data_IF_469839349394
#
_entry.id   IF_469839349394
#
_cell.length_a   1.000
_cell.length_b   1.000
_cell.length_c   1.000
_cell.angle_alpha   90.00
_cell.angle_beta   90.00
_cell.angle_gamma   90.00
#
_symmetry.space_group_name_H-M   'P 1'
#
loop_
_entity.id
_entity.type
_entity.pdbx_description
1 polymer ?
#
# COMPACT_ATOMS: atom_id res chain seq x y z
N UNK A 1 -16.65 3.54 -23.21
CA UNK A 1 -15.47 3.52 -22.64
C UNK A 1 -16.32 3.18 -21.20
N UNK A 2 -15.58 2.69 -20.74
CA UNK A 2 -15.55 1.83 -18.96
C UNK A 2 -15.18 2.41 -18.40
N UNK A 3 -15.14 3.56 -17.77
CA UNK A 3 -14.19 4.74 -17.07
C UNK A 3 -13.55 4.11 -15.27
N UNK A 4 -14.73 3.68 -14.81
CA UNK A 4 -14.93 2.73 -13.84
C UNK A 4 -13.79 1.27 -13.83
N UNK A 5 -13.66 0.63 -14.66
CA UNK A 5 -12.75 -0.38 -15.22
C UNK A 5 -11.27 0.18 -15.27
N UNK A 6 -11.25 1.58 -16.25
CA UNK A 6 -9.99 1.91 -16.48
C UNK A 6 -9.13 2.47 -15.30
N UNK A 7 -10.02 3.05 -14.37
CA UNK A 7 -9.61 4.22 -13.13
C UNK A 7 -9.19 3.23 -12.17
N UNK A 8 -9.90 2.06 -11.84
CA UNK A 8 -9.33 1.36 -10.48
C UNK A 8 -8.37 -0.09 -11.52
N UNK A 9 -8.56 -0.46 -12.53
CA UNK A 9 -7.34 -1.25 -13.35
C UNK A 9 -5.68 -0.28 -13.47
N UNK A 10 -5.82 1.30 -13.75
CA UNK A 10 -4.61 1.42 -13.66
C UNK A 10 -4.16 1.36 -12.44
N UNK A 11 -4.78 1.45 -11.27
CA UNK A 11 -4.13 2.12 -10.14
C UNK A 11 -3.24 -0.31 -9.51
N UNK A 12 -4.19 -0.96 -10.22
CA UNK A 12 -3.82 -2.43 -9.65
C UNK A 12 -2.42 -2.38 -10.09
N UNK A 13 -1.93 -1.96 -11.27
CA UNK A 13 -0.29 -2.65 -11.95
C UNK A 13 0.73 -1.85 -10.87
N UNK A 14 0.32 -0.61 -9.98
CA UNK A 14 1.69 0.40 -9.47
C UNK A 14 1.46 -0.75 -8.16
N UNK A 15 0.42 -0.99 -6.91
CA UNK A 15 0.00 -1.47 -6.18
C UNK A 15 0.70 -3.04 -6.47
N UNK A 16 0.44 -4.16 -7.78
CA UNK A 16 1.12 -5.26 -7.67
C UNK A 16 2.72 -5.19 -7.87
N UNK A 17 3.11 -4.04 -8.80
CA UNK A 17 4.74 -4.16 -8.63
C UNK A 17 5.11 -3.86 -7.27
N UNK A 18 4.87 -3.00 -6.76
CA UNK A 18 5.24 -2.34 -5.19
C UNK A 18 5.03 -3.79 -4.38
N UNK A 19 3.95 -4.38 -4.25
CA UNK A 19 3.76 -5.47 -3.57
C UNK A 19 4.43 -6.06 -3.55
N UNK A 20 5.18 -6.70 -5.05
CA UNK A 20 5.76 -7.82 -5.40
C UNK A 20 7.25 -7.36 -5.16
N UNK A 21 8.03 -6.10 -5.88
CA UNK A 21 8.69 -5.89 -5.21
C UNK A 21 9.45 -5.72 -3.34
N UNK A 22 8.36 -5.39 -2.78
CA UNK A 22 8.56 -5.54 -1.36
C UNK A 22 8.18 -6.99 -1.16
N UNK A 23 7.64 -8.02 -1.64
CA UNK A 23 8.13 -9.75 -1.31
C UNK A 23 9.26 -9.95 -1.56
N UNK A 24 9.90 -9.50 -2.70
CA UNK A 24 11.48 -10.02 -3.26
C UNK A 24 12.39 -9.46 -2.08
N UNK A 25 12.17 -7.82 -2.22
CA UNK A 25 13.70 -7.83 -1.50
C UNK A 25 13.23 -7.71 0.46
N UNK A 26 12.13 -8.14 0.67
CA UNK A 26 11.76 -8.59 2.24
C UNK A 26 12.18 -7.08 2.85
N UNK A 27 13.69 -7.19 4.12
CA UNK A 27 13.69 -6.61 4.84
C UNK A 27 14.51 -5.12 4.34
N UNK A 28 15.11 -5.46 2.72
CA UNK A 28 15.81 -4.65 2.11
C UNK A 28 14.74 -3.86 1.50
N UNK A 29 14.00 -4.10 1.08
CA UNK A 29 12.76 -2.84 0.72
C UNK A 29 12.42 -1.87 1.64
N UNK A 30 12.65 -1.83 2.88
CA UNK A 30 12.35 -0.98 4.15
C UNK A 30 12.78 0.57 3.65
N UNK A 31 13.85 0.42 3.19
CA UNK A 31 14.54 1.47 2.36
C UNK A 31 14.08 2.12 1.14
N UNK A 32 13.01 1.47 0.60
CA UNK A 32 12.15 2.11 -0.21
C UNK A 32 10.84 3.05 0.43
N UNK A 33 10.93 2.92 1.40
CA UNK A 33 9.75 3.74 2.11
C UNK A 33 10.60 4.73 2.63
N UNK A 34 10.00 5.68 2.17
CA UNK A 34 10.21 7.30 2.33
C UNK A 34 10.54 8.11 3.74
N UNK A 35 9.65 7.81 4.35
CA UNK A 35 9.04 8.36 5.79
C UNK A 35 10.29 7.53 6.51
N UNK A 36 10.70 6.23 6.25
CA UNK A 36 11.64 5.25 6.87
C UNK A 36 13.43 5.53 6.30
N UNK A 37 13.15 6.00 5.16
CA UNK A 37 14.28 6.30 4.69
C UNK A 37 15.24 7.67 5.22
N UNK A 38 13.98 8.52 5.23
CA UNK A 38 14.70 9.73 6.24
C UNK A 38 14.92 9.88 7.59
N UNK A 39 14.62 8.84 8.33
CA UNK A 39 15.36 8.92 9.83
C UNK A 39 16.74 7.94 9.50
N UNK A 40 18.23 9.14 10.59
CA UNK A 40 19.18 8.43 10.63
C UNK A 40 19.05 6.99 10.77
N UNK A 41 20.54 6.90 10.14
CA UNK A 41 20.65 5.37 10.15
C UNK A 41 21.04 4.45 10.86
N UNK A 42 21.43 5.03 12.44
CA UNK A 42 21.01 4.70 13.83
C UNK A 42 19.86 4.22 14.32
N UNK A 43 19.15 5.41 13.89
CA UNK A 43 17.28 4.84 14.60
C UNK A 43 16.89 3.80 13.85
N UNK A 44 17.51 3.65 12.19
CA UNK A 44 16.81 2.64 11.79
C UNK A 44 17.27 1.41 12.15
N UNK A 45 18.02 1.03 12.66
CA UNK A 45 18.47 -0.26 13.34
C UNK A 45 17.54 -0.38 14.66
N UNK A 46 17.02 0.31 14.68
CA UNK A 46 16.23 0.19 16.42
C UNK A 46 14.80 -0.58 15.67
N UNK A 47 14.38 -0.19 14.30
CA UNK A 47 13.29 -0.88 13.31
C UNK A 47 13.35 -2.29 13.21
N UNK A 48 12.09 -2.81 13.42
CA UNK A 48 12.13 -4.22 12.64
C UNK A 48 11.47 -3.82 10.91
N UNK A 49 13.04 -3.78 9.94
CA UNK A 49 12.74 -3.69 8.44
C UNK A 49 11.97 -4.74 8.13
N UNK A 50 12.01 -6.22 8.54
CA UNK A 50 11.16 -7.22 7.85
C UNK A 50 9.92 -7.10 7.85
N UNK A 51 9.67 -7.10 9.37
CA UNK A 51 7.83 -6.06 10.00
C UNK A 51 7.53 -4.48 8.88
N UNK A 52 8.33 -3.86 8.66
CA UNK A 52 7.83 -2.94 8.02
C UNK A 52 7.27 -3.75 6.46
N UNK A 53 8.80 -4.08 5.77
CA UNK A 53 8.30 -4.14 4.49
C UNK A 53 7.11 -5.25 4.43
N UNK A 54 7.20 -6.21 5.45
CA UNK A 54 5.65 -6.76 5.40
C UNK A 54 4.52 -6.30 5.18
N UNK A 55 4.43 -5.25 6.53
CA UNK A 55 3.07 -4.35 6.05
C UNK A 55 2.62 -3.68 5.03
N UNK A 56 3.91 -3.51 4.51
CA UNK A 56 3.84 -2.40 3.37
C UNK A 56 3.01 -3.05 1.84
N UNK A 57 4.06 -4.03 2.10
CA UNK A 57 3.51 -5.30 1.22
C UNK A 57 2.11 -5.86 1.21
N UNK A 58 1.66 -6.08 2.48
CA UNK A 58 0.21 -6.97 2.87
C UNK A 58 -0.69 -5.36 2.53
N UNK A 59 -0.10 -4.37 2.86
CA UNK A 59 -1.16 -2.98 2.34
C UNK A 59 -1.29 -2.77 0.57
N UNK A 60 -0.37 -2.82 0.32
CA UNK A 60 -0.01 -3.19 -1.31
C UNK A 60 -1.20 -3.73 -1.55
N UNK A 61 -1.27 -5.16 -1.29
CA UNK A 61 -1.69 -5.81 -2.27
C UNK A 61 -3.40 -6.01 -1.71
N UNK A 62 -3.35 -5.39 -0.65
CA UNK A 62 -4.56 -5.21 -0.18
C UNK A 62 -5.46 -4.40 -1.15
N UNK A 63 -4.59 -3.26 -1.49
CA UNK A 63 -5.46 -1.82 -2.11
C UNK A 63 -5.52 -2.59 -3.70
N UNK A 64 -4.62 -3.28 -4.21
CA UNK A 64 -4.78 -3.84 -5.64
C UNK A 64 -5.99 -4.89 -5.24
N UNK A 65 -6.18 -5.46 -4.07
CA UNK A 65 -6.90 -6.07 -4.55
C UNK A 65 -8.50 -5.86 -4.66
N UNK A 66 -8.86 -4.24 -3.76
CA UNK A 66 -9.94 -3.66 -3.91
C UNK A 66 -9.82 -2.98 -5.32
N UNK A 67 -8.82 -2.74 -5.58
CA UNK A 67 -9.09 -2.22 -6.92
C UNK A 67 -9.21 -2.95 -8.20
N UNK A 68 -9.03 -4.39 -7.81
CA UNK A 68 -9.18 -5.45 -8.62
C UNK A 68 -10.86 -5.80 -8.58
N UNK A 69 -11.18 -5.87 -7.76
CA UNK A 69 -12.87 -5.87 -7.22
C UNK A 69 -13.26 -4.83 -8.34
N UNK A 70 -13.20 -3.46 -7.67
CA UNK A 70 -13.81 -2.36 -8.34
C UNK A 70 -13.38 -2.34 -10.17
N UNK A 71 -12.51 -2.54 -9.98
CA UNK A 71 -12.63 -2.91 -12.15
C UNK A 71 -13.85 -4.15 -12.60
N UNK A 72 -13.44 -5.66 -11.82
CA UNK A 72 -14.46 -6.26 -12.42
C UNK A 72 -15.54 -5.72 -12.33
N UNK A 73 -16.63 -5.29 -10.77
CA UNK A 73 -17.89 -4.84 -10.76
C UNK A 73 -17.72 -4.05 -11.53
N UNK A 74 -17.07 -2.91 -11.61
CA UNK A 74 -17.41 -1.96 -13.06
C UNK A 74 -17.36 -2.71 -14.41
N UNK A 75 -17.02 -3.67 -14.67
CA UNK A 75 -16.79 -4.18 -16.07
C UNK A 75 -18.65 -4.76 -16.27
N UNK A 76 -18.48 -5.79 -15.18
CA UNK A 76 -19.95 -6.59 -15.51
C UNK A 76 -20.90 -5.81 -14.99
N UNK A 77 -21.20 -5.21 -14.07
CA UNK A 77 -22.54 -4.44 -13.52
C UNK A 77 -22.38 -3.04 -14.30
N UNK A 78 -21.79 -2.05 -13.80
CA UNK A 78 -22.09 -0.38 -14.23
C UNK A 78 -20.78 0.51 -13.87
N UNK A 79 -19.78 1.62 -14.27
CA UNK A 79 -19.25 1.66 -14.41
C UNK A 79 -18.88 2.96 -12.70
N UNK A 80 -20.27 2.77 -12.30
CA UNK A 80 -20.38 3.56 -10.86
C UNK A 80 -19.74 2.37 -9.60
N UNK A 81 -19.70 0.82 -9.93
CA UNK A 81 -19.43 0.37 -8.94
C UNK A 81 -17.65 0.51 -8.50
N UNK A 82 -17.01 1.62 -9.34
CA UNK A 82 -16.06 2.15 -9.08
C UNK A 82 -15.68 2.60 -7.43
N UNK A 83 -16.89 3.59 -7.51
CA UNK A 83 -17.42 4.42 -6.12
C UNK A 83 -17.01 4.35 -5.44
N UNK A 84 -17.75 2.91 -4.23
CA UNK A 84 -17.59 2.65 -3.44
C UNK A 84 -15.89 1.95 -3.25
N UNK A 85 -15.55 1.10 -4.52
CA UNK A 85 -13.57 0.86 -3.78
C UNK A 85 -13.30 1.73 -4.12
N UNK A 86 -13.14 3.12 -4.44
CA UNK A 86 -12.78 4.61 -4.17
C UNK A 86 -12.27 5.01 -2.74
N UNK A 87 -13.96 4.33 -2.54
CA UNK A 87 -13.73 5.07 -0.79
C UNK A 87 -13.21 4.59 0.26
N UNK A 88 -13.85 2.72 -0.20
CA UNK A 88 -12.78 1.58 0.55
C UNK A 88 -11.33 2.07 0.43
N UNK A 89 -10.64 2.15 -1.00
CA UNK A 89 -9.64 2.33 -0.74
C UNK A 89 -8.88 3.78 0.46
N UNK A 90 -9.56 5.12 -0.42
CA UNK A 90 -9.18 6.24 0.38
C UNK A 90 -9.47 5.95 2.09
N UNK A 91 -10.31 5.01 2.58
CA UNK A 91 -10.70 5.15 3.68
C UNK A 91 -9.47 4.39 4.48
N UNK A 92 -8.49 3.68 4.00
CA UNK A 92 -7.96 2.34 4.14
C UNK A 92 -6.51 3.15 4.18
N UNK A 93 -6.12 3.84 3.34
CA UNK A 93 -4.76 4.83 2.79
C UNK A 93 -4.80 5.86 4.13
N UNK A 94 -5.74 6.55 4.11
CA UNK A 94 -5.78 7.87 5.60
C UNK A 94 -5.28 6.70 6.86
N UNK A 95 -5.78 5.29 6.83
CA UNK A 95 -5.84 4.87 8.09
C UNK A 95 -4.28 3.99 8.38
N UNK A 96 -3.92 4.05 7.38
CA UNK A 96 -2.27 3.34 7.34
C UNK A 96 -1.30 4.49 6.83
N UNK A 97 -1.36 5.26 6.18
CA UNK A 97 -0.38 6.27 5.98
C UNK A 97 -0.43 7.39 6.81
N UNK A 98 0.50 7.62 7.37
CA UNK A 98 0.88 8.52 8.83
C UNK A 98 1.36 9.24 8.51
N UNK A 99 1.53 10.50 8.46
CA UNK A 99 2.49 11.81 8.17
C UNK A 99 3.36 12.04 9.05
N UNK A 100 3.11 11.54 10.34
CA UNK A 100 3.90 11.61 11.43
C UNK A 100 4.77 10.23 11.67
N UNK A 101 6.20 10.49 10.76
CA UNK A 101 7.08 9.02 10.53
C UNK A 101 7.23 8.50 11.89
N UNK A 102 7.27 8.76 13.30
CA UNK A 102 7.93 8.53 14.59
C UNK A 102 6.72 7.64 15.17
N UNK A 103 5.42 8.73 15.08
CA UNK A 103 4.09 7.48 15.13
C UNK A 103 4.34 5.99 14.10
N UNK A 104 4.34 6.48 12.47
CA UNK A 104 3.88 5.66 12.11
C UNK A 104 4.75 4.15 12.58
N UNK A 105 6.26 4.95 12.70
CA UNK A 105 7.12 3.43 12.81
C UNK A 105 7.51 2.91 14.30
N UNK A 106 6.44 3.93 15.21
CA UNK A 106 7.10 3.22 16.50
C UNK A 106 6.11 2.15 16.79
N UNK A 107 5.38 1.39 16.41
CA UNK A 107 4.46 0.22 15.86
C UNK A 107 5.82 -1.23 15.32
N UNK A 108 6.94 -0.92 15.24
CA UNK A 108 8.11 -1.74 14.61
C UNK A 108 9.31 -1.25 15.24
N UNK A 109 9.41 -0.85 16.50
CA UNK A 109 10.61 -1.06 17.22
C UNK A 109 10.72 -2.67 17.86
N UNK A 110 12.17 -2.62 17.59
CA UNK A 110 12.46 -4.22 18.41
C UNK A 110 12.59 -3.61 19.12
N UNK A 111 11.37 -4.53 20.43
CA UNK A 111 11.39 -4.27 21.85
C UNK A 111 12.69 -5.38 22.22
#
# INVERSE_FOLDING_TARGET
MNIGFWLCGVLVIPFVITGVLFAIFKEKAAKFVSGFNSLPKEEQALYDKAHISRDIKNQCFTWAGIMLVGAVLSYFLTPYMAIPAFIIWLVLFFKEVHFDTHKAFEKYLLK
#
